data_IF_900777666844
#
_entry.id   IF_900777666844
#
_cell.length_a   1.000
_cell.length_b   1.000
_cell.length_c   1.000
_cell.angle_alpha   90.00
_cell.angle_beta   90.00
_cell.angle_gamma   90.00
#
_symmetry.space_group_name_H-M   'P 1'
#
loop_
_entity.id
_entity.type
_entity.pdbx_description
1 polymer ?
#
# COMPACT_ATOMS: atom_id res chain seq x y z
N UNK A 1 11.33 -29.02 -50.27
CA UNK A 1 10.48 -28.46 -49.14
C UNK A 1 9.61 -29.68 -48.64
N UNK A 2 9.30 -29.63 -46.95
CA UNK A 2 8.50 -31.32 -47.10
C UNK A 2 7.10 -30.35 -46.59
N UNK A 3 5.50 -30.63 -47.32
CA UNK A 3 4.86 -30.03 -46.93
C UNK A 3 4.41 -29.53 -45.29
N UNK A 4 4.86 -30.75 -44.39
CA UNK A 4 4.81 -30.22 -42.99
C UNK A 4 5.67 -28.92 -42.51
N UNK A 5 6.38 -28.19 -43.17
CA UNK A 5 7.30 -27.55 -43.05
C UNK A 5 6.93 -26.62 -43.55
N UNK A 6 6.66 -26.29 -45.12
CA UNK A 6 5.75 -25.38 -45.55
C UNK A 6 4.37 -25.50 -44.87
N UNK A 7 3.87 -25.32 -44.51
CA UNK A 7 2.47 -25.93 -43.38
C UNK A 7 2.80 -24.88 -41.95
N UNK A 8 4.14 -25.60 -41.24
CA UNK A 8 4.37 -24.85 -40.43
C UNK A 8 4.79 -23.53 -40.59
N UNK A 9 5.49 -22.73 -41.59
CA UNK A 9 6.12 -21.79 -41.47
C UNK A 9 5.35 -20.60 -41.68
N UNK A 10 4.36 -21.36 -42.90
CA UNK A 10 3.42 -20.58 -43.42
C UNK A 10 2.25 -19.77 -41.83
N UNK A 11 2.04 -20.88 -41.35
CA UNK A 11 1.29 -20.48 -40.17
C UNK A 11 1.79 -19.70 -38.99
N UNK A 12 2.90 -19.86 -38.68
CA UNK A 12 3.88 -19.09 -37.76
C UNK A 12 3.83 -17.73 -38.69
N UNK A 13 3.95 -17.58 -39.71
CA UNK A 13 4.17 -16.14 -40.24
C UNK A 13 2.81 -15.22 -40.06
N UNK A 14 1.68 -16.20 -40.47
CA UNK A 14 0.23 -15.57 -40.05
C UNK A 14 0.03 -15.28 -38.79
N UNK A 15 0.38 -16.10 -37.94
CA UNK A 15 0.25 -16.03 -35.92
C UNK A 15 1.25 -15.08 -35.73
N UNK A 16 2.19 -14.63 -36.54
CA UNK A 16 3.36 -13.43 -36.20
C UNK A 16 2.43 -12.16 -36.81
N UNK A 17 1.96 -12.12 -37.79
CA UNK A 17 1.29 -10.72 -38.67
C UNK A 17 0.40 -10.60 -37.91
N UNK A 18 -0.73 -11.61 -37.20
CA UNK A 18 -1.89 -10.90 -36.44
C UNK A 18 -1.76 -10.56 -35.62
N UNK A 19 -0.31 -10.50 -34.62
CA UNK A 19 -0.34 -9.80 -33.28
C UNK A 19 0.72 -8.73 -33.26
N UNK A 20 1.34 -8.56 -35.07
CA UNK A 20 1.95 -6.93 -34.87
C UNK A 20 1.18 -5.70 -34.84
N UNK A 21 -0.29 -4.99 -34.96
CA UNK A 21 -0.92 -3.59 -34.43
C UNK A 21 -0.43 -3.82 -33.06
N UNK A 22 -0.66 -5.49 -32.32
CA UNK A 22 -1.09 -5.44 -30.48
C UNK A 22 0.72 -4.89 -30.16
N UNK A 23 1.16 -5.42 -30.99
CA UNK A 23 3.21 -4.83 -30.31
C UNK A 23 3.26 -3.76 -30.76
N UNK A 24 2.99 -2.77 -31.96
CA UNK A 24 2.92 -1.80 -32.36
C UNK A 24 1.82 -0.86 -31.20
N UNK A 25 1.01 -1.10 -31.35
CA UNK A 25 -0.05 -0.65 -29.99
C UNK A 25 1.09 -0.68 -28.24
N UNK A 26 1.33 -1.75 -28.14
CA UNK A 26 2.06 -1.37 -26.89
C UNK A 26 3.49 -0.84 -27.39
N UNK A 27 4.49 -0.82 -27.87
CA UNK A 27 5.60 -0.15 -28.36
C UNK A 27 4.92 1.38 -28.37
N UNK A 28 3.94 1.86 -28.97
CA UNK A 28 3.52 3.73 -28.43
C UNK A 28 3.15 3.70 -27.09
N UNK A 29 2.50 2.79 -26.73
CA UNK A 29 2.26 2.88 -24.95
C UNK A 29 3.43 3.23 -24.46
N UNK A 30 4.78 2.77 -24.56
CA UNK A 30 5.86 2.54 -24.03
C UNK A 30 6.98 3.59 -24.39
N UNK A 31 6.93 4.54 -25.69
CA UNK A 31 7.75 5.42 -25.81
C UNK A 31 8.83 4.25 -26.75
N UNK A 32 8.27 3.73 -27.56
CA UNK A 32 8.69 2.55 -28.01
C UNK A 32 10.29 1.61 -27.37
N UNK A 33 9.86 1.30 -25.88
CA UNK A 33 10.76 0.52 -25.18
C UNK A 33 10.14 -0.42 -23.75
N UNK A 34 9.93 -1.46 -24.08
CA UNK A 34 8.79 -2.63 -23.66
C UNK A 34 8.88 -2.44 -22.13
N UNK A 35 10.48 -1.76 -21.42
CA UNK A 35 10.10 -2.10 -19.86
C UNK A 35 9.97 -0.32 -19.56
N UNK A 36 9.49 0.52 -20.13
CA UNK A 36 9.22 1.89 -19.89
C UNK A 36 8.44 1.73 -18.38
N UNK A 37 8.27 2.33 -17.55
CA UNK A 37 7.24 3.14 -16.82
C UNK A 37 6.17 2.83 -17.28
N UNK A 38 5.40 2.31 -16.56
CA UNK A 38 3.65 2.26 -16.72
C UNK A 38 3.18 3.12 -16.07
N UNK A 39 2.60 4.64 -16.58
CA UNK A 39 1.61 5.32 -16.54
C UNK A 39 0.56 5.00 -15.52
N UNK A 40 0.69 5.93 -13.84
CA UNK A 40 -0.48 5.02 -12.46
C UNK A 40 -1.68 5.26 -13.09
N UNK A 41 -2.71 4.03 -13.15
CA UNK A 41 -3.96 4.46 -13.23
C UNK A 41 -4.92 5.40 -12.78
N UNK A 42 -4.46 6.04 -11.80
CA UNK A 42 -5.10 7.23 -11.21
C UNK A 42 -4.12 8.21 -10.55
N UNK A 43 -4.64 9.47 -10.93
CA UNK A 43 -4.00 10.91 -10.49
C UNK A 43 -3.50 10.75 -8.96
N UNK A 44 -2.00 10.69 -9.04
CA UNK A 44 -1.91 11.20 -7.68
C UNK A 44 -2.35 12.51 -6.66
N UNK A 45 -2.72 12.12 -6.09
CA UNK A 45 -3.96 13.52 -5.02
C UNK A 45 -2.81 13.60 -4.33
N UNK A 46 -1.72 12.50 -3.72
CA UNK A 46 -1.19 13.14 -2.36
C UNK A 46 -0.02 13.54 -2.51
N UNK A 47 0.46 14.85 -2.06
CA UNK A 47 2.08 15.80 -2.50
C UNK A 47 2.72 15.10 -1.64
N UNK A 48 2.44 14.87 -0.28
CA UNK A 48 3.51 14.89 1.27
C UNK A 48 2.58 12.94 1.98
N UNK A 49 3.75 12.40 2.07
CA UNK A 49 2.97 11.12 2.73
C UNK A 49 3.83 11.08 3.95
N UNK A 50 3.35 11.22 5.41
CA UNK A 50 3.95 10.78 6.85
C UNK A 50 3.45 9.22 6.90
N UNK A 51 4.62 8.23 6.79
CA UNK A 51 4.88 6.94 7.46
C UNK A 51 5.20 6.70 8.55
N UNK A 52 4.14 6.18 9.45
CA UNK A 52 5.04 5.76 11.20
C UNK A 52 4.54 4.50 11.03
N UNK A 53 5.74 3.36 10.72
CA UNK A 53 5.56 2.15 10.96
C UNK A 53 6.19 2.02 12.66
N UNK A 54 4.81 1.48 13.38
CA UNK A 54 5.44 1.02 14.93
C UNK A 54 5.12 -0.70 14.98
N UNK A 55 6.74 -1.20 15.23
CA UNK A 55 7.00 -2.77 15.21
C UNK A 55 5.90 -3.20 16.18
N UNK A 56 5.24 -3.80 16.04
CA UNK A 56 4.39 -4.66 16.87
C UNK A 56 2.87 -3.94 17.43
N UNK A 57 2.46 -2.94 16.79
CA UNK A 57 1.14 -2.22 16.39
C UNK A 57 1.30 -1.14 17.64
N UNK A 58 0.25 -0.76 17.91
CA UNK A 58 -0.22 0.40 18.81
C UNK A 58 -0.66 -0.11 20.36
N UNK A 59 -0.84 -0.90 20.92
CA UNK A 59 -1.62 -1.27 21.63
C UNK A 59 -2.55 -0.07 22.62
N UNK A 60 -4.06 -0.01 22.61
CA UNK A 60 -4.62 0.90 23.49
C UNK A 60 -4.05 1.24 24.41
N UNK A 61 -3.50 0.57 25.26
CA UNK A 61 -2.90 0.67 26.87
C UNK A 61 -1.63 1.30 26.30
N UNK A 62 -1.41 1.38 24.80
CA UNK A 62 -0.10 2.44 24.68
C UNK A 62 -0.71 3.52 24.14
N UNK A 63 -2.10 3.89 23.94
CA UNK A 63 -2.10 4.83 23.41
C UNK A 63 -2.67 6.19 24.62
N UNK A 64 -2.65 7.14 23.94
CA UNK A 64 -3.62 8.52 24.63
C UNK A 64 -5.00 8.79 24.78
N UNK A 65 -5.14 7.70 25.02
CA UNK A 65 -6.73 7.28 25.34
C UNK A 65 -6.81 8.09 26.99
N UNK A 66 -8.43 8.83 26.88
CA UNK A 66 -8.08 9.03 28.76
C UNK A 66 -8.43 7.53 29.27
N UNK A 67 -8.14 7.51 30.24
CA UNK A 67 -8.32 6.81 31.54
C UNK A 67 -9.06 7.10 32.79
N UNK A 68 -9.97 7.35 32.75
CA UNK A 68 -10.24 8.29 34.00
C UNK A 68 -10.37 6.94 35.10
N UNK A 69 -10.62 5.87 35.50
CA UNK A 69 -10.48 4.90 36.27
C UNK A 69 -9.30 5.03 36.79
N UNK A 70 -8.30 4.78 35.84
CA UNK A 70 -6.91 5.38 36.16
C UNK A 70 -5.84 6.56 37.05
N UNK A 71 -6.80 7.23 36.11
CA UNK A 71 -6.69 8.69 36.45
C UNK A 71 -7.45 8.75 38.45
N UNK A 72 -8.50 8.48 38.29
CA UNK A 72 -8.91 8.24 40.15
C UNK A 72 -8.03 7.12 40.79
N UNK A 73 -7.20 5.96 40.49
CA UNK A 73 -7.13 5.37 41.79
C UNK A 73 -5.19 5.54 41.54
N UNK A 74 -4.57 7.01 40.98
CA UNK A 74 -3.64 7.14 40.86
C UNK A 74 -2.78 6.95 42.37
N UNK A 75 -1.73 6.30 42.91
CA UNK A 75 -1.27 5.70 43.86
C UNK A 75 -1.72 4.57 44.64
N UNK A 76 -2.91 4.05 43.78
CA UNK A 76 -3.24 2.74 44.43
C UNK A 76 -2.28 1.89 44.71
N UNK A 77 -1.69 0.74 45.66
CA UNK A 77 -1.07 -0.19 45.16
C UNK A 77 -1.63 -1.68 44.63
N UNK A 78 -1.61 -2.05 44.18
CA UNK A 78 -1.80 -3.56 43.43
C UNK A 78 -0.94 -4.83 43.50
N UNK A 79 -0.98 -5.80 43.59
CA UNK A 79 -0.34 -6.90 43.04
C UNK A 79 0.97 -6.93 42.03
N UNK A 80 0.80 -5.86 40.98
CA UNK A 80 1.45 -5.81 39.96
C UNK A 80 2.64 -4.20 39.95
N UNK A 81 2.33 -3.76 41.02
CA UNK A 81 2.99 -2.69 41.87
C UNK A 81 1.92 -1.24 41.81
N UNK A 82 2.41 0.07 41.98
CA UNK A 82 1.62 0.92 42.17
C UNK A 82 0.86 1.66 40.68
N UNK A 83 -0.51 1.91 40.75
CA UNK A 83 -0.90 2.39 39.76
C UNK A 83 -0.39 4.15 39.10
N UNK A 84 -0.13 4.20 38.10
CA UNK A 84 -0.02 5.85 37.96
C UNK A 84 -0.73 5.92 37.20
N UNK A 85 -1.46 7.42 36.92
CA UNK A 85 -2.00 7.73 36.36
C UNK A 85 -1.09 8.93 34.94
N UNK A 86 -1.91 8.89 33.94
CA UNK A 86 -0.73 9.86 32.92
C UNK A 86 -0.32 10.93 33.60
N UNK A 87 0.58 11.81 33.43
CA UNK A 87 1.38 12.98 33.62
C UNK A 87 0.83 14.12 33.10
N UNK A 88 0.10 13.67 31.80
CA UNK A 88 -0.44 14.86 30.55
C UNK A 88 -2.10 14.16 31.26
N UNK A 89 -2.35 15.73 31.29
CA UNK A 89 -3.72 16.09 30.63
C UNK A 89 -4.31 16.10 30.00
N UNK A 90 -5.26 15.34 30.00
CA UNK A 90 -6.17 14.71 28.41
C UNK A 90 -7.29 15.88 27.93
N UNK A 91 -6.98 16.21 26.58
CA UNK A 91 -7.84 17.52 25.87
C UNK A 91 -8.63 16.75 24.79
N UNK A 92 -9.65 17.26 24.09
CA UNK A 92 -9.84 16.36 23.20
C UNK A 92 -9.50 17.73 22.04
N UNK A 93 -8.74 17.19 21.02
CA UNK A 93 -8.64 17.86 19.80
C UNK A 93 -9.31 17.36 18.70
N UNK A 94 -9.59 18.10 18.09
CA UNK A 94 -10.69 17.53 16.87
C UNK A 94 -12.12 17.48 16.80
N UNK A 95 -13.09 17.26 15.77
CA UNK A 95 -14.11 17.31 15.58
C UNK A 95 -14.95 15.86 15.42
N UNK A 96 -14.11 14.77 15.37
CA UNK A 96 -14.04 13.46 15.47
C UNK A 96 -14.21 13.01 16.68
N UNK A 97 -15.18 12.08 17.31
CA UNK A 97 -15.40 11.44 18.41
C UNK A 97 -16.79 10.95 18.65
#
# INVERSE_FOLDING_TARGET
>A
MKRREFLRNSAMGLAGASLYPQLVQAAEFYEGHPLAPKPSPLPAKAKQLVFIFLTGGFSHVDTFDPKPELTKKDGQKTDRGVLSASRFEFKRYGQSG
#
